data_IF_114883774338
#
_entry.id   IF_114883774338
#
_cell.length_a   1.000
_cell.length_b   1.000
_cell.length_c   1.000
_cell.angle_alpha   90.00
_cell.angle_beta   90.00
_cell.angle_gamma   90.00
#
_symmetry.space_group_name_H-M   'P 1'
#
loop_
_entity.id
_entity.type
_entity.pdbx_description
1 polymer ?
#
# COMPACT_ATOMS: atom_id res chain seq x y z
N UNK A 1 51.98 4.57 -16.61
CA UNK A 1 50.37 4.91 -16.55
C UNK A 1 49.60 3.83 -16.03
N UNK A 2 48.73 3.91 -15.00
CA UNK A 2 48.11 3.18 -14.12
C UNK A 2 47.44 1.77 -14.43
N UNK A 3 47.79 1.04 -14.05
CA UNK A 3 46.33 0.18 -13.12
C UNK A 3 46.83 -0.76 -12.56
N UNK A 4 46.05 -0.97 -11.68
CA UNK A 4 46.39 -1.94 -10.46
C UNK A 4 46.27 -3.50 -10.70
N UNK A 5 47.53 -3.87 -9.91
CA UNK A 5 47.79 -5.81 -9.74
C UNK A 5 46.16 -6.12 -8.61
N UNK A 6 46.23 -7.54 -8.98
CA UNK A 6 46.35 -8.40 -7.96
C UNK A 6 45.10 -8.33 -7.13
N UNK A 7 44.49 -9.79 -6.38
CA UNK A 7 45.00 -11.00 -6.58
C UNK A 7 43.22 -11.56 -5.39
N UNK A 8 43.70 -12.90 -5.88
CA UNK A 8 42.20 -13.91 -5.55
C UNK A 8 41.80 -14.85 -4.60
N UNK A 9 40.79 -15.81 -4.70
CA UNK A 9 40.59 -17.13 -4.18
C UNK A 9 40.30 -17.07 -2.43
N UNK A 10 39.24 -17.58 -1.74
CA UNK A 10 38.79 -18.76 -1.46
C UNK A 10 37.15 -18.74 -0.52
N UNK A 11 36.41 -19.64 -0.67
CA UNK A 11 35.27 -20.33 -0.07
C UNK A 11 34.25 -20.65 -0.41
N UNK A 12 34.18 -21.87 -1.64
CA UNK A 12 32.98 -22.75 -1.40
C UNK A 12 32.62 -22.97 0.31
N UNK A 13 31.28 -22.59 0.40
CA UNK A 13 30.85 -24.06 1.36
C UNK A 13 29.32 -23.33 2.06
N UNK A 14 28.17 -24.20 1.08
CA UNK A 14 27.15 -24.18 2.18
C UNK A 14 25.94 -23.33 2.44
N UNK A 15 24.87 -23.45 1.38
CA UNK A 15 23.41 -23.21 2.56
C UNK A 15 22.27 -22.94 0.87
N UNK A 16 22.24 -24.30 -0.08
CA UNK A 16 20.45 -24.47 0.22
C UNK A 16 20.01 -24.69 1.50
N UNK A 17 19.28 -24.13 1.33
CA UNK A 17 17.63 -24.65 2.03
C UNK A 17 16.48 -23.57 0.94
N UNK A 18 15.90 -24.24 0.08
CA UNK A 18 14.92 -24.99 0.07
C UNK A 18 13.50 -24.00 0.40
N UNK A 19 12.71 -24.08 -0.76
CA UNK A 19 10.91 -23.86 -0.90
C UNK A 19 10.44 -22.81 -1.34
N UNK A 20 9.75 -22.56 -1.77
CA UNK A 20 8.68 -22.89 -2.38
C UNK A 20 7.76 -22.27 -3.07
N UNK A 21 7.48 -22.46 -4.27
CA UNK A 21 6.21 -21.89 -5.20
C UNK A 21 5.69 -20.38 -4.81
N UNK A 22 5.58 -19.64 -5.92
CA UNK A 22 4.79 -18.72 -6.21
C UNK A 22 4.45 -19.25 -7.70
N UNK A 23 3.86 -20.27 -8.15
CA UNK A 23 2.83 -20.40 -9.16
C UNK A 23 2.01 -19.12 -8.82
N UNK A 24 2.55 -18.56 -10.34
CA UNK A 24 1.74 -17.53 -11.27
C UNK A 24 3.11 -16.39 -11.72
N UNK A 25 3.75 -16.87 -12.71
CA UNK A 25 4.16 -16.67 -13.35
C UNK A 25 4.16 -15.08 -14.32
N UNK A 26 4.54 -14.52 -13.85
CA UNK A 26 4.83 -12.52 -14.83
C UNK A 26 4.92 -13.16 -15.87
N UNK A 27 3.65 -12.26 -16.96
CA UNK A 27 3.43 -11.74 -18.20
C UNK A 27 5.01 -10.58 -18.13
N UNK A 28 6.28 -10.67 -18.48
CA UNK A 28 6.65 -9.59 -19.20
C UNK A 28 6.56 -9.45 -20.28
N UNK A 29 5.71 -8.89 -20.66
CA UNK A 29 5.01 -8.50 -22.03
C UNK A 29 6.17 -7.44 -22.60
N UNK A 30 7.13 -6.98 -23.67
CA UNK A 30 7.51 -5.96 -23.99
C UNK A 30 7.04 -4.99 -24.95
N UNK A 31 6.90 -4.22 -24.65
CA UNK A 31 5.41 -3.04 -25.31
C UNK A 31 6.03 -2.23 -25.15
N UNK A 32 6.59 -0.89 -25.70
CA UNK A 32 5.93 0.36 -25.40
C UNK A 32 4.69 0.63 -25.69
N UNK A 33 3.67 1.79 -24.58
CA UNK A 33 2.70 2.11 -25.08
C UNK A 33 2.45 2.79 -23.83
N UNK A 34 2.59 4.69 -23.11
CA UNK A 34 2.14 4.79 -22.19
C UNK A 34 0.48 4.81 -22.15
N UNK A 35 -0.43 4.09 -21.62
CA UNK A 35 -1.50 4.47 -21.00
C UNK A 35 -1.70 4.52 -19.70
N UNK A 36 -2.07 6.39 -19.42
CA UNK A 36 -2.55 6.52 -18.14
C UNK A 36 -3.52 5.59 -17.77
N UNK A 37 -3.14 4.98 -17.15
CA UNK A 37 -3.78 3.60 -16.03
C UNK A 37 -4.35 4.18 -14.86
N UNK A 38 -4.77 5.00 -14.56
CA UNK A 38 -5.48 5.04 -13.11
C UNK A 38 -5.76 4.27 -12.68
N UNK A 39 -5.04 3.21 -11.60
CA UNK A 39 -5.76 1.72 -11.50
C UNK A 39 -7.28 2.56 -10.48
N UNK A 40 -7.89 1.76 -11.60
CA UNK A 40 -9.41 1.51 -11.06
C UNK A 40 -9.29 0.44 -10.29
N UNK A 41 -8.94 0.68 -8.86
CA UNK A 41 -9.26 -0.27 -7.94
C UNK A 41 -10.44 -1.16 -9.08
N UNK A 42 -10.50 -2.15 -9.31
CA UNK A 42 -11.70 -3.54 -9.17
C UNK A 42 -12.10 -3.52 -8.53
N UNK A 43 -13.52 -3.22 -8.62
CA UNK A 43 -14.55 -2.61 -7.18
C UNK A 43 -14.52 -4.57 -6.52
N UNK A 44 -13.90 -5.49 -6.87
CA UNK A 44 -13.76 -7.02 -6.43
C UNK A 44 -12.28 -7.62 -6.40
N UNK A 45 -11.17 -6.68 -6.49
CA UNK A 45 -10.27 -7.46 -6.57
C UNK A 45 -9.72 -7.61 -4.59
N UNK A 46 -9.29 -8.89 -4.52
CA UNK A 46 -8.91 -9.39 -2.95
C UNK A 46 -7.65 -8.92 -2.58
N UNK A 47 -6.65 -8.40 -3.58
CA UNK A 47 -5.24 -7.60 -3.00
C UNK A 47 -5.03 -6.30 -3.57
N UNK A 48 -4.22 -5.81 -3.28
CA UNK A 48 -3.28 -4.57 -3.69
C UNK A 48 -2.37 -4.64 -5.15
N UNK A 49 -1.98 -3.41 -5.13
CA UNK A 49 -1.19 -3.01 -5.91
C UNK A 49 -0.36 -1.86 -5.88
N UNK A 50 1.35 -1.76 -5.96
CA UNK A 50 1.77 -0.70 -5.99
C UNK A 50 2.21 -0.75 -7.43
N UNK A 51 2.61 0.64 -7.68
CA UNK A 51 2.60 1.74 -8.98
C UNK A 51 4.14 1.29 -9.20
N UNK A 52 5.35 0.99 -10.38
CA UNK A 52 6.49 0.51 -10.86
C UNK A 52 7.09 1.48 -10.07
N UNK A 53 7.28 2.64 -9.99
CA UNK A 53 8.52 3.77 -9.46
C UNK A 53 7.56 3.56 -8.08
N UNK A 54 7.07 2.87 -7.30
CA UNK A 54 7.13 2.29 -5.84
C UNK A 54 6.68 3.61 -4.80
N UNK A 55 6.11 4.54 -5.44
CA UNK A 55 5.37 5.61 -4.56
C UNK A 55 3.94 5.58 -4.46
N UNK A 56 2.99 4.68 -5.10
CA UNK A 56 1.73 5.03 -4.81
C UNK A 56 0.80 3.40 -4.80
N UNK A 57 0.39 2.92 -3.95
CA UNK A 57 -0.61 1.90 -3.80
C UNK A 57 -2.22 1.94 -3.76
N UNK A 58 -2.85 1.15 -4.51
CA UNK A 58 -4.25 0.74 -4.39
C UNK A 58 -4.72 -0.17 -3.88
N UNK A 59 -5.43 -0.37 -3.37
CA UNK A 59 -6.83 -1.61 -2.77
C UNK A 59 -7.58 -1.98 -3.41
N UNK A 60 -8.04 -2.91 -3.88
CA UNK A 60 -9.60 -3.73 -4.33
C UNK A 60 -10.30 -3.58 -3.03
N UNK A 61 -11.62 -3.50 -3.28
CA UNK A 61 -12.76 -3.69 -2.27
C UNK A 61 -12.74 -4.69 -1.61
N UNK A 62 -12.48 -5.78 -2.26
CA UNK A 62 -12.39 -7.24 -1.46
C UNK A 62 -11.15 -7.58 -0.70
N UNK A 63 -10.53 -6.85 -0.64
CA UNK A 63 -8.94 -6.86 0.05
C UNK A 63 -9.55 -6.35 1.48
N UNK A 64 -9.25 -7.45 2.52
CA UNK A 64 -9.39 -7.90 3.93
C UNK A 64 -8.22 -6.67 4.66
N UNK A 65 -7.36 -6.17 3.77
CA UNK A 65 -6.11 -5.96 4.51
C UNK A 65 -5.51 -4.01 3.76
N UNK A 66 -4.85 -3.65 4.64
CA UNK A 66 -4.24 -2.70 3.92
C UNK A 66 -2.54 -2.81 3.18
N UNK A 67 -2.06 -1.92 2.51
CA UNK A 67 -0.91 -2.13 2.21
C UNK A 67 -0.21 -0.32 2.54
N UNK A 68 1.22 -0.48 2.07
CA UNK A 68 1.79 0.51 2.54
C UNK A 68 2.34 0.73 0.29
N UNK A 69 3.00 1.85 0.09
CA UNK A 69 4.22 1.78 -0.97
C UNK A 69 5.33 1.58 -0.35
N UNK A 70 6.11 1.05 -1.71
CA UNK A 70 7.56 0.59 -1.20
C UNK A 70 8.28 1.12 -0.15
N UNK A 71 7.73 2.90 -0.85
CA UNK A 71 8.66 3.75 -0.13
C UNK A 71 8.09 4.56 1.34
N UNK A 72 6.92 3.44 1.65
CA UNK A 72 6.62 4.06 2.87
C UNK A 72 5.55 5.20 3.40
N UNK A 73 5.34 5.71 2.13
CA UNK A 73 5.01 7.40 2.48
C UNK A 73 3.19 7.17 1.67
N UNK A 74 3.10 6.52 1.25
CA UNK A 74 1.30 6.24 1.13
C UNK A 74 0.55 4.86 1.22
N UNK A 75 -0.42 4.58 1.96
CA UNK A 75 -1.17 3.63 2.17
C UNK A 75 -2.29 3.78 1.57
N UNK A 76 -2.88 2.62 1.67
CA UNK A 76 -4.21 2.01 0.78
C UNK A 76 -4.62 1.02 1.89
N UNK A 77 -6.10 1.31 2.42
CA UNK A 77 -6.46 -0.05 2.65
C UNK A 77 -8.09 -0.60 1.73
N UNK A 78 -8.30 -2.23 1.59
CA UNK A 78 -9.13 -2.29 1.21
C UNK A 78 -10.41 -2.41 1.25
N UNK A 79 -11.73 -2.51 0.92
CA UNK A 79 -12.84 -2.27 1.68
C UNK A 79 -13.87 -3.34 2.20
N UNK A 80 -12.66 -4.73 2.46
CA UNK A 80 -12.87 -5.55 3.74
C UNK A 80 -12.03 -5.32 4.45
N UNK A 81 -11.40 -4.90 5.10
CA UNK A 81 -10.39 -4.17 5.86
C UNK A 81 -11.31 -3.77 7.25
N UNK A 82 -11.34 -4.33 8.30
CA UNK A 82 -11.96 -3.91 9.22
C UNK A 82 -10.96 -2.70 10.44
N UNK A 83 -9.90 -2.04 9.48
CA UNK A 83 -8.86 -1.30 10.34
C UNK A 83 -8.39 -0.29 9.51
N UNK A 84 -8.10 0.38 10.38
CA UNK A 84 -7.35 1.88 9.52
C UNK A 84 -5.58 1.54 9.63
N UNK A 85 -4.97 1.61 8.94
CA UNK A 85 -3.41 2.08 8.99
C UNK A 85 -2.55 3.79 8.25
N UNK A 86 -1.37 3.98 8.93
CA UNK A 86 -0.85 4.88 9.04
C UNK A 86 0.14 4.64 7.62
N UNK A 87 0.80 5.73 6.97
CA UNK A 87 2.22 5.10 6.24
C UNK A 87 2.84 5.38 7.17
N UNK A 88 4.23 4.66 7.07
CA UNK A 88 5.63 4.59 7.75
C UNK A 88 6.22 6.23 7.95
N UNK A 89 6.20 7.13 7.10
CA UNK A 89 6.57 8.65 7.21
C UNK A 89 5.63 9.28 8.18
N UNK A 90 4.45 8.12 8.79
CA UNK A 90 3.31 9.12 9.38
C UNK A 90 2.42 10.32 8.72
N UNK A 91 2.37 10.50 7.48
CA UNK A 91 1.85 11.61 7.19
C UNK A 91 0.06 11.58 6.31
N UNK A 92 0.59 9.93 6.00
CA UNK A 92 -0.95 9.29 5.51
C UNK A 92 -1.55 8.31 6.10
N UNK A 93 -2.96 8.28 6.27
CA UNK A 93 -3.95 7.79 6.82
C UNK A 93 -5.20 6.98 5.74
N UNK A 94 -5.26 5.73 6.00
CA UNK A 94 -6.48 5.71 5.29
C UNK A 94 -7.04 4.63 6.01
N UNK A 95 -8.64 4.49 5.90
CA UNK A 95 -9.14 3.14 6.74
C UNK A 95 -9.87 2.05 5.13
N UNK A 96 -9.77 1.12 6.15
CA UNK A 96 -10.33 0.35 4.93
C UNK A 96 -12.29 0.50 5.46
N UNK A 97 -12.89 -0.56 4.59
CA UNK A 97 -14.43 -0.63 4.45
C UNK A 97 -15.27 -0.71 5.30
N UNK A 98 -14.47 -1.42 5.68
CA UNK A 98 -15.65 -2.44 6.83
C UNK A 98 -15.17 -1.74 8.38
N UNK A 99 -13.92 -1.07 8.69
CA UNK A 99 -13.75 -0.11 9.85
C UNK A 99 -14.92 0.48 10.07
N UNK A 100 -15.39 0.20 11.84
CA UNK A 100 -16.65 1.45 12.35
C UNK A 100 -15.91 2.35 13.38
N UNK A 101 -14.48 3.11 12.74
CA UNK A 101 -14.03 4.33 13.27
C UNK A 101 -13.12 5.08 12.24
N UNK A 102 -12.80 6.22 12.57
CA UNK A 102 -11.63 6.90 12.10
C UNK A 102 -10.48 7.27 12.53
N UNK A 103 -9.47 7.16 11.86
CA UNK A 103 -8.09 7.37 12.14
C UNK A 103 -7.76 8.52 11.38
N UNK A 104 -6.06 8.87 12.39
CA UNK A 104 -5.44 10.28 11.94
C UNK A 104 -4.42 10.24 12.01
N UNK A 105 -3.38 10.88 10.78
CA UNK A 105 -2.00 10.81 10.69
C UNK A 105 -1.32 10.83 11.88
N UNK A 106 -0.28 10.48 12.31
CA UNK A 106 0.56 10.71 12.73
C UNK A 106 1.40 12.23 13.33
N UNK A 107 1.09 13.10 12.41
CA UNK A 107 0.99 14.52 12.74
C UNK A 107 0.05 15.39 12.84
N UNK A 108 -1.28 14.26 12.71
CA UNK A 108 -2.35 15.18 12.42
C UNK A 108 -3.34 15.90 11.53
N UNK A 109 -2.67 15.94 10.45
CA UNK A 109 -3.10 16.58 9.48
C UNK A 109 -4.14 15.83 8.32
N UNK A 110 -4.18 14.64 8.62
CA UNK A 110 -4.74 13.77 7.85
C UNK A 110 -5.74 12.97 8.98
N UNK A 111 -6.79 12.57 7.85
CA UNK A 111 -8.43 11.97 8.95
C UNK A 111 -8.49 10.94 7.68
N UNK A 112 -8.49 9.91 8.06
CA UNK A 112 -9.67 9.18 6.96
C UNK A 112 -11.06 8.11 7.85
N UNK A 113 -12.02 7.60 7.64
CA UNK A 113 -12.55 7.70 8.23
C UNK A 113 -13.35 5.82 7.39
N UNK A 114 -13.50 4.77 8.13
CA UNK A 114 -14.12 3.74 7.27
C UNK A 114 -15.14 3.53 6.95
N UNK A 115 -15.63 2.79 6.30
CA UNK A 115 -17.10 2.75 5.74
C UNK A 115 -17.66 2.59 6.23
N UNK A 116 -17.87 1.90 7.10
CA UNK A 116 -18.74 1.51 8.71
C UNK A 116 -18.87 2.74 9.71
N UNK A 117 -17.82 3.46 9.73
CA UNK A 117 -18.14 4.43 10.91
C UNK A 117 -19.47 5.37 10.61
N UNK A 118 -20.01 5.40 11.84
CA UNK A 118 -21.49 6.12 11.97
C UNK A 118 -20.94 7.88 12.01
N UNK A 119 -20.43 8.08 11.97
CA UNK A 119 -19.48 9.65 12.54
C UNK A 119 -18.99 10.25 11.33
N UNK A 120 -18.36 11.53 11.29
CA UNK A 120 -17.43 12.42 10.77
C UNK A 120 -16.16 12.37 12.20
N UNK A 121 -14.97 13.03 11.40
CA UNK A 121 -13.95 13.08 12.09
C UNK A 121 -13.59 14.06 11.85
N UNK A 122 -12.37 15.29 12.32
CA UNK A 122 -11.78 16.07 11.73
C UNK A 122 -10.24 15.67 12.15
N UNK A 123 -9.37 16.43 10.82
CA UNK A 123 -7.91 16.63 11.48
C UNK A 123 -7.84 17.07 12.70
N UNK A 124 -6.63 17.19 13.54
CA UNK A 124 -5.91 17.97 14.73
C UNK A 124 -6.02 19.42 14.48
N UNK A 125 -5.78 19.78 12.82
CA UNK A 125 -5.31 21.54 12.56
C UNK A 125 -6.63 21.52 12.15
N UNK A 126 -7.64 20.89 12.25
CA UNK A 126 -9.18 21.73 11.63
C UNK A 126 -9.12 21.71 10.30
N UNK A 127 -7.85 21.96 9.62
CA UNK A 127 -8.47 21.31 8.15
C UNK A 127 -8.72 20.90 6.95
N UNK A 128 -9.37 19.28 7.61
CA UNK A 128 -9.84 18.21 6.69
C UNK A 128 -10.60 17.72 7.51
N UNK A 129 -11.61 17.23 7.29
CA UNK A 129 -13.22 16.10 7.55
C UNK A 129 -12.59 15.37 6.59
N UNK A 130 -13.56 13.89 7.32
CA UNK A 130 -13.63 12.72 6.71
C UNK A 130 -14.91 11.80 7.40
N UNK A 131 -15.51 11.56 6.57
CA UNK A 131 -16.98 10.59 7.29
C UNK A 131 -17.30 9.90 6.91
N UNK A 132 -17.28 8.51 7.66
CA UNK A 132 -17.77 7.31 7.23
C UNK A 132 -19.38 7.32 6.58
N UNK A 133 -19.39 6.32 6.12
CA UNK A 133 -20.37 5.78 5.20
C UNK A 133 -22.19 5.13 5.73
N UNK A 134 -21.59 4.85 7.02
CA UNK A 134 -22.90 3.94 7.63
C UNK A 134 -23.87 5.26 7.49
N UNK A 135 -24.06 6.15 7.32
CA UNK A 135 -25.02 7.71 7.94
C UNK A 135 -26.34 7.28 6.68
N UNK A 136 -26.05 6.76 5.56
CA UNK A 136 -27.35 6.41 4.41
C UNK A 136 -28.30 5.72 5.13
N UNK A 137 -29.03 6.64 6.09
CA UNK A 137 -30.94 6.12 5.99
C UNK A 137 -31.75 6.55 4.81
#
# INVERSE_FOLDING_TARGET
MTTFNLIPRASTLAALLAAVLCAGCVAVVPGNNQSKSSPKAAAGAPFCQTSANGKQVACGGEAPFCQQSSDGSAVACGGKAPFCQTSSDGKQVACGGEAPFCAKSTDGKQVACGGKAPFCEQSSDGTKVACGGAQAL
#
